data_IF_502977030482
#
_entry.id   IF_502977030482
#
_cell.length_a   1.000
_cell.length_b   1.000
_cell.length_c   1.000
_cell.angle_alpha   90.00
_cell.angle_beta   90.00
_cell.angle_gamma   90.00
#
_symmetry.space_group_name_H-M   'P 1'
#
loop_
_entity.id
_entity.type
_entity.pdbx_description
1 polymer ?
#
# COMPACT_ATOMS: atom_id res chain seq x y z
N UNK A 1 8.33 -6.95 -1.25
CA UNK A 1 9.34 -6.09 0.08
C UNK A 1 9.05 -6.20 1.35
N UNK A 2 10.27 -6.40 2.12
CA UNK A 2 9.89 -6.72 3.84
C UNK A 2 9.98 -5.80 4.71
N UNK A 3 9.06 -5.21 5.20
CA UNK A 3 9.07 -4.06 6.29
C UNK A 3 8.96 -4.58 7.40
N UNK A 4 9.41 -4.21 9.04
CA UNK A 4 9.01 -4.02 10.30
C UNK A 4 8.83 -3.06 11.22
N UNK A 5 7.67 -3.24 11.78
CA UNK A 5 7.20 -2.58 13.08
C UNK A 5 8.45 -1.85 13.74
N UNK A 6 9.00 -1.30 14.13
CA UNK A 6 9.94 -0.94 15.53
C UNK A 6 9.36 -0.29 16.30
N UNK A 7 9.12 -0.48 17.85
CA UNK A 7 8.54 0.47 18.87
C UNK A 7 10.20 1.67 19.46
N UNK A 8 9.89 2.74 19.41
CA UNK A 8 10.54 3.26 19.80
C UNK A 8 10.37 4.28 21.33
N UNK A 9 11.30 4.83 21.77
CA UNK A 9 10.51 5.73 23.26
C UNK A 9 9.48 6.73 22.76
N UNK A 10 9.88 7.05 21.09
CA UNK A 10 8.95 8.03 20.88
C UNK A 10 7.89 7.90 19.90
N UNK A 11 7.62 6.49 19.93
CA UNK A 11 6.27 5.58 19.02
C UNK A 11 6.90 4.19 18.14
N UNK A 12 6.52 4.33 17.20
CA UNK A 12 6.95 3.36 16.33
C UNK A 12 6.94 4.06 14.94
N UNK A 13 8.18 2.85 13.95
CA UNK A 13 8.15 3.71 12.79
C UNK A 13 8.57 2.20 11.93
N UNK A 14 7.84 2.19 10.59
CA UNK A 14 8.34 1.19 9.61
C UNK A 14 9.56 0.80 9.19
N UNK A 15 10.43 0.22 9.07
CA UNK A 15 11.62 -0.12 8.04
C UNK A 15 12.00 -1.29 7.41
N UNK A 16 12.60 -0.87 6.35
CA UNK A 16 13.02 0.28 5.93
C UNK A 16 12.40 1.58 6.23
N UNK A 17 12.44 3.11 6.84
CA UNK A 17 12.32 4.34 6.21
C UNK A 17 11.58 4.66 5.11
N UNK A 18 10.93 4.98 4.52
CA UNK A 18 10.16 5.72 3.32
C UNK A 18 11.74 6.57 2.76
N UNK A 19 12.29 6.11 2.05
CA UNK A 19 13.01 7.20 1.53
C UNK A 19 12.48 8.07 -0.01
N UNK A 20 12.33 9.48 0.39
CA UNK A 20 12.12 10.28 -1.21
C UNK A 20 12.34 10.37 -2.28
N UNK A 21 13.44 9.76 -2.46
CA UNK A 21 14.36 9.19 -3.84
C UNK A 21 13.92 8.27 -4.70
N UNK A 22 13.15 7.30 -4.05
CA UNK A 22 12.58 6.11 -4.41
C UNK A 22 11.69 6.53 -5.85
N UNK A 23 11.71 6.07 -6.49
CA UNK A 23 11.03 5.95 -7.88
C UNK A 23 9.66 5.28 -6.55
N UNK A 24 8.13 6.10 -7.81
CA UNK A 24 6.54 5.67 -7.40
C UNK A 24 6.57 4.68 -7.07
N UNK A 25 6.93 3.04 -8.30
CA UNK A 25 6.36 1.85 -7.38
C UNK A 25 7.06 1.51 -6.08
N UNK A 26 8.84 1.58 -6.24
CA UNK A 26 9.40 1.81 -4.48
C UNK A 26 8.45 2.00 -3.61
N UNK A 27 7.96 3.50 -3.70
CA UNK A 27 7.39 3.77 -2.82
C UNK A 27 6.06 3.03 -2.36
N UNK A 28 4.74 2.94 -3.46
CA UNK A 28 3.82 1.67 -3.39
C UNK A 28 4.25 0.63 -2.99
N UNK A 29 5.22 0.01 -3.54
CA UNK A 29 5.58 -1.53 -2.76
C UNK A 29 5.65 -1.62 -1.20
N UNK A 30 6.51 -0.17 -0.81
CA UNK A 30 6.93 -0.09 0.08
C UNK A 30 5.33 -0.18 1.23
N UNK A 31 4.84 1.26 0.73
CA UNK A 31 3.23 1.81 1.19
C UNK A 31 2.53 0.11 1.50
N UNK A 32 2.08 -0.54 0.60
CA UNK A 32 1.57 -1.89 0.27
C UNK A 32 2.64 -2.84 1.42
N UNK A 33 3.75 -2.74 1.24
CA UNK A 33 4.12 -4.04 3.04
C UNK A 33 3.88 -3.18 4.34
N UNK A 34 4.20 -2.11 3.98
CA UNK A 34 3.48 -1.36 5.43
C UNK A 34 2.22 -1.77 6.14
N UNK A 35 1.19 -1.28 5.45
CA UNK A 35 0.02 -1.62 5.31
C UNK A 35 0.00 -3.28 5.65
N UNK A 36 0.01 -3.97 4.94
CA UNK A 36 -0.03 -5.31 5.13
C UNK A 36 0.44 -5.83 5.80
N UNK A 37 1.32 -5.40 6.98
CA UNK A 37 2.04 -5.78 8.25
C UNK A 37 1.35 -5.45 9.19
N UNK A 38 0.50 -3.59 8.90
CA UNK A 38 0.07 -3.80 9.87
C UNK A 38 -1.25 -3.60 10.28
N UNK A 39 -1.77 -4.54 8.79
CA UNK A 39 -3.08 -4.75 8.92
C UNK A 39 -3.72 -6.24 8.90
N UNK A 40 -2.74 -6.71 8.64
CA UNK A 40 -2.80 -8.46 8.05
C UNK A 40 -3.75 -8.37 6.76
N UNK A 41 -4.17 -7.60 6.11
CA UNK A 41 -4.80 -7.58 5.06
C UNK A 41 -3.47 -7.30 3.68
N UNK A 42 -3.63 -8.98 2.61
CA UNK A 42 -2.57 -9.03 1.71
C UNK A 42 -2.71 -7.78 0.79
N UNK A 43 -2.10 -7.07 0.81
CA UNK A 43 -1.63 -5.81 -0.29
C UNK A 43 -0.36 -6.06 -0.91
N UNK A 44 -0.20 -5.91 -2.47
CA UNK A 44 0.65 -6.11 -3.45
C UNK A 44 0.49 -4.70 -4.69
N UNK A 45 1.36 -4.35 -4.83
CA UNK A 45 1.43 -2.85 -5.97
C UNK A 45 2.28 -3.84 -7.08
N UNK A 46 1.34 -3.33 -8.09
CA UNK A 46 2.18 -3.64 -9.54
C UNK A 46 1.82 -2.75 -10.30
N UNK A 47 2.98 -2.72 -11.50
CA UNK A 47 3.03 -1.88 -12.80
C UNK A 47 1.63 -2.34 -13.32
N UNK A 48 0.99 -1.41 -13.72
CA UNK A 48 0.21 -1.30 -14.36
C UNK A 48 0.31 -1.98 -16.16
N UNK A 49 -0.48 -3.03 -16.61
CA UNK A 49 -0.59 -2.99 -18.25
C UNK A 49 -1.79 -2.17 -19.13
N UNK A 50 -2.31 -1.34 -18.28
CA UNK A 50 -2.79 -0.01 -18.87
C UNK A 50 -2.50 -0.05 -20.00
N UNK A 51 -3.36 0.20 -21.18
CA UNK A 51 -2.87 0.67 -23.02
C UNK A 51 -4.12 1.90 -22.91
N UNK A 52 -3.52 2.75 -23.95
CA UNK A 52 -4.09 3.94 -24.62
C UNK A 52 -3.55 3.82 -25.58
N UNK A 53 -4.87 3.96 -26.77
CA UNK A 53 -4.59 3.47 -28.50
C UNK A 53 -3.18 2.77 -28.38
N UNK A 54 -3.37 1.47 -27.96
CA UNK A 54 -2.14 0.29 -28.34
C UNK A 54 -1.03 0.77 -27.66
N UNK A 55 -1.01 2.06 -26.84
CA UNK A 55 0.58 2.03 -26.09
C UNK A 55 0.02 1.54 -24.57
N UNK A 56 1.43 0.99 -24.08
CA UNK A 56 1.60 1.18 -22.75
C UNK A 56 2.05 2.21 -22.12
N UNK A 57 0.93 2.43 -21.10
CA UNK A 57 0.88 3.79 -20.41
C UNK A 57 1.65 3.47 -18.98
N UNK A 58 2.80 4.28 -18.44
CA UNK A 58 3.50 3.99 -17.66
C UNK A 58 2.79 5.12 -16.87
N UNK A 59 3.41 4.95 -15.12
CA UNK A 59 3.06 5.95 -14.46
C UNK A 59 1.49 5.16 -13.79
N UNK A 60 1.16 4.48 -14.13
CA UNK A 60 0.01 3.66 -13.71
C UNK A 60 0.33 2.04 -12.89
N UNK A 61 -0.80 2.32 -11.85
CA UNK A 61 -0.38 0.83 -10.97
C UNK A 61 -1.91 0.21 -10.55
N UNK A 62 -1.39 -1.35 -10.53
CA UNK A 62 -2.79 -2.07 -10.11
C UNK A 62 -2.79 -2.19 -8.64
N UNK A 63 -3.42 -2.67 -8.04
CA UNK A 63 -3.38 -3.13 -6.37
C UNK A 63 -4.27 -4.32 -6.25
N UNK A 64 -3.19 -5.44 -5.89
CA UNK A 64 -4.05 -6.52 -5.12
C UNK A 64 -4.35 -6.52 -4.00
N UNK A 65 -5.67 -6.41 -3.39
CA UNK A 65 -6.15 -6.69 -2.33
C UNK A 65 -7.09 -7.94 -1.59
N UNK A 66 -6.35 -8.92 -0.71
CA UNK A 66 -6.64 -10.28 -0.58
C UNK A 66 -6.69 -11.11 -2.14
N UNK A 67 -7.83 -11.13 -2.66
CA UNK A 67 -8.54 -12.09 -3.75
C UNK A 67 -8.88 -11.44 -5.09
N UNK A 68 -9.07 -9.37 -4.26
CA UNK A 68 -9.50 -8.51 -5.71
C UNK A 68 -8.14 -7.93 -6.28
N UNK A 69 -8.28 -7.36 -7.62
CA UNK A 69 -7.79 -6.28 -8.07
C UNK A 69 -7.96 -4.93 -8.40
N UNK A 70 -7.48 -4.35 -7.84
CA UNK A 70 -8.17 -2.65 -8.12
C UNK A 70 -6.83 -1.83 -9.25
N UNK A 71 -7.81 -1.12 -10.13
CA UNK A 71 -6.86 -0.19 -11.33
C UNK A 71 -7.16 -0.19 -12.66
N UNK A 72 -6.53 -0.14 -13.36
CA UNK A 72 -5.49 1.14 -13.40
C UNK A 72 -6.00 2.50 -12.42
N UNK A 73 -4.67 3.04 -11.54
CA UNK A 73 -4.71 4.19 -10.40
C UNK A 73 -3.21 4.61 -10.91
N UNK A 74 -2.99 5.99 -11.16
CA UNK A 74 -2.19 7.25 -10.68
C UNK A 74 -1.35 6.58 -9.24
N UNK A 75 -0.08 7.48 -9.16
CA UNK A 75 0.50 7.20 -8.44
C UNK A 75 -0.13 7.67 -7.17
N UNK A 76 -0.96 8.62 -7.06
CA UNK A 76 -1.54 9.79 -6.21
C UNK A 76 -2.27 8.91 -5.47
N UNK A 77 -3.63 8.83 -6.47
CA UNK A 77 -4.67 7.56 -6.34
C UNK A 77 -4.51 6.25 -5.76
N UNK A 78 -3.60 5.50 -5.99
CA UNK A 78 -2.82 4.65 -5.29
C UNK A 78 -2.63 4.35 -4.13
N UNK A 79 -1.73 5.39 -3.44
CA UNK A 79 -1.50 5.92 -2.28
C UNK A 79 -2.04 6.72 -1.31
N UNK A 80 -3.17 6.93 -2.17
CA UNK A 80 -4.91 7.66 -1.23
C UNK A 80 -5.35 6.01 -1.05
N UNK A 81 -5.58 5.29 -2.01
CA UNK A 81 -6.29 3.69 -1.47
C UNK A 81 -6.01 3.33 -0.50
N UNK A 82 -4.31 2.81 -0.52
CA UNK A 82 -4.02 2.27 0.45
C UNK A 82 -3.76 3.20 2.29
N UNK A 83 -3.80 4.25 1.91
CA UNK A 83 -3.93 4.80 2.91
C UNK A 83 -5.60 4.62 3.12
N UNK A 84 -6.32 4.87 2.46
CA UNK A 84 -7.74 4.43 3.42
C UNK A 84 -7.65 2.87 3.47
N UNK A 85 -7.67 1.71 2.71
CA UNK A 85 -7.03 0.48 3.38
C UNK A 85 -6.37 0.47 4.45
N UNK A 86 -5.85 1.29 5.04
CA UNK A 86 -4.65 1.37 6.46
C UNK A 86 -6.44 2.08 7.60
N UNK A 87 -6.65 2.75 7.12
CA UNK A 87 -7.73 3.64 8.11
C UNK A 87 -8.76 2.72 8.23
N UNK A 88 -9.48 1.95 6.96
CA UNK A 88 -10.40 1.34 7.30
C UNK A 88 -10.55 -0.27 8.42
N UNK A 89 -9.07 -0.70 7.96
CA UNK A 89 -8.60 -1.74 8.69
C UNK A 89 -8.78 -1.60 9.99
N UNK A 90 -8.41 0.06 10.52
CA UNK A 90 -7.88 0.48 11.91
C UNK A 90 -9.42 0.87 12.38
N UNK A 91 -10.23 1.08 12.31
CA UNK A 91 -11.54 1.03 12.27
C UNK A 91 -12.17 0.23 12.93
N UNK A 92 -12.03 -0.49 11.50
CA UNK A 92 -12.79 -2.28 11.96
C UNK A 92 -12.12 -2.89 13.02
N UNK A 93 -10.78 -2.82 13.79
CA UNK A 93 -10.22 -3.17 14.84
C UNK A 93 -10.88 -2.86 15.99
N UNK A 94 -10.95 -1.53 15.73
CA UNK A 94 -11.59 -0.82 17.42
C UNK A 94 -13.31 -1.29 17.21
N UNK A 95 -13.89 -1.60 16.28
CA UNK A 95 -15.37 -1.64 16.38
C UNK A 95 -15.41 -3.13 16.75
N UNK A 96 -14.77 -3.98 16.56
CA UNK A 96 -15.13 -5.51 16.96
C UNK A 96 -14.85 -5.60 18.81
N UNK A 97 -16.31 -6.05 19.59
CA UNK A 97 -15.57 -6.10 20.64
C UNK A 97 -14.75 -7.12 21.02
N UNK A 98 -13.82 -7.12 22.16
CA UNK A 98 -13.16 -7.74 22.64
C UNK A 98 -14.20 -9.24 23.40
N UNK A 99 -13.62 -10.34 21.56
CA UNK A 99 -14.48 -11.92 22.60
C UNK A 99 -13.75 -12.19 23.61
#
# INVERSE_FOLDING_TARGET
MNVTRIRTPRGSRIEPALEQGWDEFTKLTWKAAAVAHDTGIRVEAHRSQYTADGVIMSGYYDLAIGSSITGPRSFSAAWDYLNGVATGAEQARRTQPSA
#
